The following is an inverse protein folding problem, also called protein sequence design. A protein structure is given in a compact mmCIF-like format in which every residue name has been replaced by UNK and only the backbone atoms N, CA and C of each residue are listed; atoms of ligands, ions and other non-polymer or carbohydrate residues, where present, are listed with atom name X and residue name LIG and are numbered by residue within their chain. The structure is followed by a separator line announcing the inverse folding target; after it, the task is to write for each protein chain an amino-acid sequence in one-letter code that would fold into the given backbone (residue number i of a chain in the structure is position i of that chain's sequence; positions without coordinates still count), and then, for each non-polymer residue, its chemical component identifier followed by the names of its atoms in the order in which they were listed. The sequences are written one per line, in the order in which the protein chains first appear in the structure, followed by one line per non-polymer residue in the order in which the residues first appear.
data_IF_927974526699
#
_entry.id   IF_927974526699
#
_cell.length_a   1.000
_cell.length_b   1.000
_cell.length_c   1.000
_cell.angle_alpha   90.00
_cell.angle_beta   90.00
_cell.angle_gamma   90.00
#
_symmetry.space_group_name_H-M   'P 1'
#
loop_
_entity.id
_entity.type
_entity.pdbx_description
1 polymer ?
#
# COMPACT_ATOMS: atom_id res chain seq x y z
N UNK A 1 11.60 12.07 4.75
CA UNK A 1 10.10 11.90 5.19
C UNK A 1 9.43 11.88 6.58
N UNK A 2 8.88 12.94 6.83
CA UNK A 2 8.32 12.66 8.22
C UNK A 2 6.89 12.01 8.42
N UNK A 3 7.17 11.49 10.21
CA UNK A 3 5.94 10.24 10.10
C UNK A 3 4.72 11.25 10.83
N UNK A 4 4.26 11.30 9.33
CA UNK A 4 2.94 12.38 9.28
C UNK A 4 1.81 10.93 9.30
N UNK A 5 1.03 11.39 10.34
CA UNK A 5 -0.10 10.90 11.34
C UNK A 5 -1.26 12.05 11.15
N UNK A 6 -2.79 11.26 10.60
CA UNK A 6 -3.76 12.15 10.57
C UNK A 6 -4.21 12.39 12.00
N UNK A 7 -4.41 13.45 12.39
CA UNK A 7 -4.95 13.55 14.04
C UNK A 7 -6.31 14.03 13.80
N UNK A 8 -7.40 13.46 14.69
CA UNK A 8 -8.42 13.87 14.40
C UNK A 8 -8.94 13.90 15.96
N UNK A 9 -9.48 14.97 16.12
CA UNK A 9 -10.10 15.55 17.62
C UNK A 9 -10.23 16.70 17.77
N UNK A 10 -10.62 17.19 19.34
CA UNK A 10 -10.84 18.87 19.20
C UNK A 10 -9.46 19.49 19.69
N UNK A 11 -8.79 20.22 18.66
CA UNK A 11 -7.89 21.04 18.29
C UNK A 11 -7.53 22.01 19.57
N UNK A 12 -9.11 22.88 20.14
CA UNK A 12 -8.53 23.90 21.27
C UNK A 12 -8.48 22.60 22.63
N UNK A 13 -8.32 21.34 22.54
CA UNK A 13 -8.10 20.94 23.97
C UNK A 13 -6.40 21.07 24.39
N UNK A 14 -6.40 21.36 25.73
CA UNK A 14 -5.01 21.59 26.52
C UNK A 14 -3.90 20.25 26.39
N UNK A 15 -5.38 19.01 26.86
CA UNK A 15 -4.63 17.65 26.71
C UNK A 15 -4.23 17.20 25.54
N UNK A 16 -4.57 17.97 24.51
CA UNK A 16 -4.77 17.33 22.79
C UNK A 16 -3.34 18.07 22.54
N UNK A 17 -3.04 18.98 22.26
CA UNK A 17 -2.19 20.30 22.10
C UNK A 17 -1.02 19.47 23.47
N UNK A 18 -0.65 19.16 24.44
CA UNK A 18 0.50 18.45 25.00
C UNK A 18 0.63 17.20 24.40
N UNK A 19 -0.20 16.39 23.67
CA UNK A 19 -0.06 14.87 23.60
C UNK A 19 0.64 15.17 22.22
N UNK A 20 0.42 16.09 21.25
CA UNK A 20 0.82 16.15 19.85
C UNK A 20 2.57 16.86 19.84
N UNK A 21 2.33 17.85 20.85
CA UNK A 21 3.72 18.59 20.97
C UNK A 21 4.77 17.22 21.91
N UNK A 22 4.42 16.29 22.46
CA UNK A 22 5.49 15.40 23.26
C UNK A 22 5.63 14.61 21.66
N UNK A 23 4.50 14.02 21.11
CA UNK A 23 4.71 13.51 19.79
C UNK A 23 5.19 13.95 18.46
N UNK A 24 5.23 15.21 18.39
CA UNK A 24 6.33 16.54 17.67
C UNK A 24 7.61 16.01 17.58
N UNK A 25 8.18 16.05 19.19
CA UNK A 25 9.63 15.92 20.06
C UNK A 25 10.19 14.68 19.45
N UNK A 26 8.87 13.55 19.10
CA UNK A 26 9.90 12.22 18.76
C UNK A 26 9.74 11.92 17.60
N UNK A 27 10.04 13.60 16.42
CA UNK A 27 9.50 13.30 15.52
C UNK A 27 8.52 12.75 14.47
N UNK A 28 7.02 13.05 14.81
CA UNK A 28 5.83 12.74 14.45
C UNK A 28 5.57 13.88 13.89
N UNK A 29 4.65 13.97 12.85
CA UNK A 29 4.45 15.24 12.15
C UNK A 29 2.70 14.92 11.97
N UNK A 30 2.15 15.85 12.23
CA UNK A 30 0.17 15.67 12.33
C UNK A 30 -0.32 16.77 11.44
N UNK A 31 -1.55 15.77 10.62
CA UNK A 31 -2.52 16.86 9.93
C UNK A 31 -3.08 17.02 10.54
N UNK A 32 -4.23 17.95 11.46
CA UNK A 32 -4.63 17.40 12.66
C UNK A 32 -6.64 18.16 11.71
N UNK A 33 -7.32 17.26 12.11
CA UNK A 33 -8.73 17.73 11.52
C UNK A 33 -9.56 17.39 12.88
N UNK A 34 -10.69 18.08 12.85
CA UNK A 34 -11.79 18.03 13.49
C UNK A 34 -12.63 16.81 13.30
N UNK A 35 -13.10 15.96 14.31
CA UNK A 35 -13.74 14.63 14.05
C UNK A 35 -14.97 14.72 13.88
N UNK A 36 -15.34 15.36 12.42
CA UNK A 36 -16.92 15.27 11.66
C UNK A 36 -17.06 14.45 10.54
N UNK A 37 -17.71 14.02 9.96
CA UNK A 37 -17.96 13.36 8.97
C UNK A 37 -17.65 14.25 7.81
N UNK A 38 -17.92 15.69 8.13
CA UNK A 38 -17.37 16.53 6.69
C UNK A 38 -16.01 16.84 6.72
N UNK A 39 -15.37 16.81 7.71
CA UNK A 39 -14.32 17.44 8.14
C UNK A 39 -13.02 15.78 7.61
N UNK A 40 -13.68 14.57 7.95
CA UNK A 40 -13.04 13.15 6.93
C UNK A 40 -12.92 13.23 5.72
N UNK A 41 -14.40 13.91 4.97
CA UNK A 41 -14.98 13.77 3.68
C UNK A 41 -13.76 15.17 3.15
N UNK A 42 -13.57 16.27 3.63
CA UNK A 42 -12.13 16.98 2.74
C UNK A 42 -11.11 16.79 2.86
N UNK A 43 -10.53 15.44 3.58
CA UNK A 43 -9.24 14.79 3.27
C UNK A 43 -9.04 14.57 2.27
N UNK A 44 -8.22 14.95 1.17
CA UNK A 44 -7.72 14.22 0.10
C UNK A 44 -6.25 13.77 0.16
N UNK A 45 -5.50 14.27 1.17
CA UNK A 45 -4.22 13.60 1.59
C UNK A 45 -4.08 11.90 1.96
N UNK A 46 -3.45 11.36 1.61
CA UNK A 46 -3.30 9.85 1.98
C UNK A 46 -2.10 9.83 3.28
N UNK A 47 -2.95 8.91 4.00
CA UNK A 47 -2.10 8.49 5.30
C UNK A 47 -2.31 6.85 5.79
N UNK A 48 -0.92 6.34 6.09
CA UNK A 48 -0.80 5.28 6.79
C UNK A 48 -1.39 4.98 7.67
N UNK A 49 -1.86 6.04 9.14
CA UNK A 49 -2.02 5.68 10.36
C UNK A 49 -2.70 7.19 10.50
N UNK A 50 -4.05 6.99 11.51
CA UNK A 50 -4.43 8.30 12.05
C UNK A 50 -4.81 7.53 13.66
N UNK A 51 -4.79 8.66 14.20
CA UNK A 51 -5.03 8.96 15.48
C UNK A 51 -6.17 9.84 15.82
N UNK A 52 -7.06 9.10 16.93
CA UNK A 52 -8.86 9.32 16.93
C UNK A 52 -8.64 9.75 18.36
N UNK A 53 -8.78 11.22 18.52
CA UNK A 53 -8.74 11.54 20.04
C UNK A 53 -10.83 11.65 20.87
N UNK A 54 -10.87 10.58 21.28
CA UNK A 54 -12.82 10.46 21.60
C UNK A 54 -12.64 11.49 22.89
N UNK A 55 -13.81 12.14 23.26
CA UNK A 55 -14.37 12.90 24.32
C UNK A 55 -15.46 12.61 25.13
N UNK A 56 -16.62 12.75 24.10
CA UNK A 56 -17.94 11.90 24.21
C UNK A 56 -18.17 11.32 22.97
N UNK A 57 -18.89 9.83 22.97
CA UNK A 57 -19.29 10.06 21.76
C UNK A 57 -21.01 10.38 21.47
N UNK A 58 -21.27 11.01 20.26
CA UNK A 58 -22.41 11.60 20.00
C UNK A 58 -23.03 11.31 18.44
N UNK A 59 -24.23 11.50 17.68
CA UNK A 59 -24.75 11.37 16.74
C UNK A 59 -23.58 11.87 15.67
N UNK A 60 -22.75 12.85 16.17
CA UNK A 60 -21.48 12.99 14.97
C UNK A 60 -20.45 12.14 15.11
N UNK A 61 -19.56 12.31 16.52
CA UNK A 61 -18.98 10.93 15.96
C UNK A 61 -19.13 9.71 15.81
N UNK A 62 -20.16 9.33 15.94
CA UNK A 62 -21.16 8.19 15.42
C UNK A 62 -21.07 7.88 13.68
N UNK A 63 -21.38 8.75 13.10
CA UNK A 63 -21.14 9.51 11.86
C UNK A 63 -19.54 9.33 11.52
N UNK A 64 -18.75 10.40 11.86
CA UNK A 64 -17.36 10.01 11.82
C UNK A 64 -16.57 8.84 11.56
N UNK A 65 -16.94 7.75 12.87
CA UNK A 65 -16.49 6.73 13.38
C UNK A 65 -17.10 5.43 12.43
N UNK A 66 -18.09 5.38 11.41
CA UNK A 66 -18.41 4.91 10.57
C UNK A 66 -18.54 5.04 9.07
N UNK A 67 -17.59 6.18 8.51
CA UNK A 67 -17.03 6.89 7.74
C UNK A 67 -15.82 6.10 7.82
N UNK A 68 -15.09 6.54 8.82
CA UNK A 68 -13.80 6.21 9.14
C UNK A 68 -13.36 4.27 8.90
N UNK A 69 -14.58 3.38 9.38
CA UNK A 69 -14.59 2.54 9.11
C UNK A 69 -14.61 2.23 7.32
N UNK A 70 -14.79 2.84 6.56
CA UNK A 70 -15.45 2.71 5.24
C UNK A 70 -13.77 3.04 4.55
N UNK A 71 -13.22 4.35 5.02
CA UNK A 71 -11.96 4.63 4.56
C UNK A 71 -10.87 3.29 5.41
N UNK A 72 -10.72 2.68 5.83
CA UNK A 72 -10.43 1.69 6.75
C UNK A 72 -10.42 0.38 5.07
N UNK A 73 -11.56 0.09 4.85
CA UNK A 73 -11.86 -0.70 3.82
C UNK A 73 -11.08 -0.70 3.07
N UNK A 74 -11.02 1.01 2.21
CA UNK A 74 -10.35 1.45 1.05
C UNK A 74 -9.18 1.27 1.17
N UNK A 75 -8.46 2.15 2.33
CA UNK A 75 -6.97 2.36 2.12
C UNK A 75 -6.11 1.83 3.41
N UNK A 76 -6.81 0.74 3.80
CA UNK A 76 -6.42 -0.39 5.15
C UNK A 76 -5.33 0.90 6.31
N UNK A 77 -5.85 2.25 6.30
CA UNK A 77 -5.55 2.85 7.87
C UNK A 77 -4.75 2.22 8.51
N UNK A 78 -4.32 2.34 9.68
CA UNK A 78 -4.38 2.10 11.22
C UNK A 78 -4.48 2.60 11.92
N UNK A 79 -6.17 3.06 12.23
CA UNK A 79 -6.45 2.88 13.29
C UNK A 79 -5.93 3.09 14.71
N UNK A 80 -5.84 4.42 15.18
CA UNK A 80 -5.62 4.50 16.99
C UNK A 80 -6.86 5.04 17.72
N UNK A 81 -7.37 4.75 18.62
CA UNK A 81 -8.37 5.35 19.46
C UNK A 81 -7.79 5.79 20.80
N UNK A 82 -8.02 6.66 21.19
CA UNK A 82 -7.68 7.82 22.66
C UNK A 82 -8.53 7.83 22.70
N UNK A 83 -9.31 7.55 24.25
CA UNK A 83 -10.91 7.73 25.22
C UNK A 83 -10.69 7.15 26.52
N UNK A 84 -11.62 7.56 26.86
CA UNK A 84 -12.51 6.57 28.12
C UNK A 84 -12.51 5.35 27.74
N UNK A 85 -12.58 4.79 29.35
CA UNK A 85 -13.11 3.38 28.84
C UNK A 85 -14.63 2.93 28.52
N UNK A 86 -15.83 4.09 29.06
CA UNK A 86 -16.96 4.04 28.15
C UNK A 86 -16.65 4.53 26.43
N UNK A 87 -16.33 5.43 26.38
CA UNK A 87 -16.09 6.00 25.01
C UNK A 87 -15.49 4.91 23.89
N UNK A 88 -14.68 4.28 24.43
CA UNK A 88 -14.41 3.47 23.19
C UNK A 88 -15.17 2.12 23.59
N UNK A 89 -15.81 1.83 24.51
CA UNK A 89 -16.35 0.80 24.56
C UNK A 89 -18.01 0.92 23.42
N UNK A 90 -18.61 2.13 23.74
CA UNK A 90 -19.50 3.07 23.11
C UNK A 90 -18.96 2.77 21.45
N UNK A 91 -17.28 3.20 20.83
CA UNK A 91 -16.65 3.22 19.50
C UNK A 91 -17.42 2.01 18.82
N UNK A 92 -16.52 0.83 19.87
CA UNK A 92 -16.95 -0.25 19.19
C UNK A 92 -17.77 -0.93 18.46
N UNK A 93 -18.93 -0.62 18.90
CA UNK A 93 -20.10 -0.88 18.39
C UNK A 93 -20.40 -0.28 16.86
N UNK A 94 -20.19 1.33 16.55
CA UNK A 94 -19.43 1.33 15.44
C UNK A 94 -18.68 0.95 14.38
N UNK A 95 -17.52 0.99 15.25
CA UNK A 95 -15.95 0.52 14.54
C UNK A 95 -15.45 -0.57 15.39
N UNK A 96 -15.62 -1.75 14.41
CA UNK A 96 -15.19 -2.89 15.30
C UNK A 96 -13.77 -3.09 16.08
N UNK A 97 -13.74 -3.63 16.76
CA UNK A 97 -11.81 -3.53 16.81
C UNK A 97 -11.06 -4.59 16.05
N UNK A 98 -11.76 -5.34 15.20
CA UNK A 98 -10.82 -5.76 14.04
C UNK A 98 -10.26 -4.72 13.19
N UNK A 99 -10.68 -3.92 12.98
CA UNK A 99 -10.58 -2.50 12.09
C UNK A 99 -9.83 -1.54 12.99
N UNK A 100 -9.00 -1.65 14.35
CA UNK A 100 -8.24 -0.67 15.37
C UNK A 100 -6.98 -1.25 15.29
N UNK A 101 -6.29 -0.63 15.34
CA UNK A 101 -5.05 -1.18 15.35
C UNK A 101 -4.51 -1.47 17.09
N UNK A 102 -4.75 -0.20 17.59
CA UNK A 102 -4.91 -0.11 19.07
C UNK A 102 -5.55 0.78 19.57
N UNK A 103 -6.31 0.54 21.14
CA UNK A 103 -6.81 1.34 21.79
C UNK A 103 -6.21 2.12 23.20
N UNK A 104 -6.40 3.02 23.62
CA UNK A 104 -5.25 3.52 24.41
C UNK A 104 -6.38 4.28 25.58
N UNK A 105 -6.52 3.69 26.94
CA UNK A 105 -7.23 4.31 27.48
C UNK A 105 -6.87 5.84 28.45
N UNK A 106 -7.42 6.68 28.64
CA UNK A 106 -6.97 7.67 29.37
C UNK A 106 -6.79 7.87 30.95
N UNK A 107 -5.55 8.14 31.36
CA UNK A 107 -4.60 8.85 31.26
C UNK A 107 -3.72 8.03 30.34
N UNK A 108 -3.11 8.57 29.31
CA UNK A 108 -2.47 8.07 28.00
C UNK A 108 -0.98 7.80 28.63
N UNK A 109 -0.89 6.65 28.27
CA UNK A 109 0.94 6.13 28.02
C UNK A 109 1.75 6.44 27.01
N UNK A 110 2.34 7.47 26.56
CA UNK A 110 2.83 7.95 25.22
C UNK A 110 3.40 7.25 24.71
N UNK A 111 4.65 6.75 25.61
CA UNK A 111 5.62 5.78 25.27
C UNK A 111 5.06 4.86 24.61
N UNK A 112 4.08 4.48 24.88
CA UNK A 112 3.21 3.04 24.42
C UNK A 112 2.69 3.53 23.12
N UNK A 113 2.21 4.77 22.87
CA UNK A 113 1.53 4.86 21.77
C UNK A 113 2.34 5.14 20.70
N UNK A 114 3.38 5.84 21.17
CA UNK A 114 5.18 5.64 20.09
C UNK A 114 5.78 4.69 19.81
N UNK A 115 5.43 4.44 20.86
CA UNK A 115 5.88 1.92 20.05
C UNK A 115 4.87 1.85 19.15
N UNK A 116 3.46 1.90 19.46
CA UNK A 116 3.04 1.01 17.96
C UNK A 116 2.71 2.50 16.74
N UNK A 117 2.99 3.25 16.90
CA UNK A 117 3.43 4.34 16.08
C UNK A 117 4.46 4.09 15.58
N UNK A 118 5.62 3.99 15.96
CA UNK A 118 6.73 3.28 15.08
C UNK A 118 6.40 2.00 14.45
N UNK A 119 6.15 1.14 14.96
CA UNK A 119 5.92 -0.21 14.08
C UNK A 119 5.15 0.22 13.21
N UNK A 120 4.15 1.23 12.70
CA UNK A 120 3.42 1.63 11.51
C UNK A 120 4.23 2.05 10.70
N UNK A 121 5.71 2.85 11.09
CA UNK A 121 6.19 3.85 10.32
C UNK A 121 7.20 2.60 9.80
N UNK A 122 7.92 1.72 10.55
CA UNK A 122 9.06 0.85 10.23
C UNK A 122 8.39 0.04 9.23
N UNK A 123 7.24 -0.37 9.39
CA UNK A 123 6.61 -1.11 8.53
C UNK A 123 6.89 -0.98 6.68
N UNK A 124 6.05 0.84 7.03
CA UNK A 124 6.34 1.30 5.80
C UNK A 124 7.73 1.98 5.29
N UNK A 125 8.78 2.16 6.07
CA UNK A 125 9.34 2.77 6.11
C UNK A 125 10.68 1.15 5.14
N UNK A 126 10.27 -0.36 5.28
CA UNK A 126 10.21 -1.51 4.74
C UNK A 126 9.83 -1.49 3.32
N UNK A 127 8.52 -1.15 3.48
CA UNK A 127 7.64 -1.61 1.91
C UNK A 127 8.16 -0.18 1.21
N UNK A 128 8.96 1.04 1.65
CA UNK A 128 9.95 2.09 0.64
C UNK A 128 10.84 1.14 0.34
N UNK A 129 11.29 0.51 1.24
CA UNK A 129 12.57 0.25 0.52
C UNK A 129 12.73 -1.42 -0.18
N UNK A 130 11.17 -1.80 -0.06
CA UNK A 130 11.64 -3.10 -0.95
C UNK A 130 11.33 -2.84 -2.41
N UNK A 131 12.09 -3.58 -3.24
CA UNK A 131 12.05 -3.27 -4.67
C UNK A 131 10.56 -3.44 -5.29
N UNK A 132 10.26 -2.40 -6.12
CA UNK A 132 9.19 -2.50 -6.67
C UNK A 132 8.83 -3.13 -7.70
N UNK A 133 7.66 -4.11 -7.76
CA UNK A 133 7.46 -4.93 -8.94
C UNK A 133 6.23 -4.90 -9.73
N UNK A 134 6.19 -4.48 -10.53
CA UNK A 134 4.94 -4.59 -11.78
C UNK A 134 4.40 -5.98 -12.09
N UNK A 135 3.30 -6.20 -12.02
CA UNK A 135 2.70 -7.53 -13.03
C UNK A 135 1.35 -7.03 -13.46
N UNK A 136 1.56 -7.29 -14.77
CA UNK A 136 0.81 -7.01 -15.75
C UNK A 136 -0.08 -8.58 -16.58
N UNK A 137 -1.19 -8.69 -16.48
CA UNK A 137 -1.67 -9.62 -16.73
C UNK A 137 -3.37 -9.36 -16.76
N UNK A 138 -3.99 -10.32 -18.07
CA UNK A 138 -5.27 -9.61 -18.26
C UNK A 138 -5.97 -10.30 -17.58
N UNK A 139 -5.52 -11.51 -16.72
CA UNK A 139 -6.29 -12.33 -16.04
C UNK A 139 -6.16 -11.97 -14.05
N UNK A 140 -6.97 -11.46 -13.62
CA UNK A 140 -7.23 -10.80 -12.12
C UNK A 140 -7.10 -12.16 -11.55
N UNK A 141 -7.07 -13.55 -11.83
CA UNK A 141 -6.73 -14.17 -10.89
C UNK A 141 -5.26 -14.37 -11.13
N UNK A 142 -4.69 -14.54 -11.89
CA UNK A 142 -3.18 -14.55 -11.81
C UNK A 142 -2.41 -13.41 -10.74
N UNK A 143 -3.22 -12.15 -11.90
CA UNK A 143 -2.43 -10.98 -10.86
C UNK A 143 -2.63 -11.24 -8.90
N UNK A 144 -3.59 -12.13 -9.08
CA UNK A 144 -3.62 -11.57 -7.42
C UNK A 144 -3.24 -12.62 -6.66
N UNK A 145 -2.61 -13.85 -7.30
CA UNK A 145 -2.05 -15.22 -7.01
C UNK A 145 -0.59 -14.45 -7.26
N UNK A 146 -0.05 -13.87 -7.56
CA UNK A 146 1.09 -13.11 -8.29
C UNK A 146 1.78 -11.99 -7.37
N UNK A 147 0.32 -11.61 -6.72
CA UNK A 147 0.75 -10.17 -5.58
C UNK A 147 0.52 -10.93 -4.76
N UNK A 148 -0.46 -12.18 -4.50
CA UNK A 148 0.11 -12.55 -2.37
C UNK A 148 1.19 -13.21 -2.67
N UNK A 149 2.00 -13.65 -3.47
CA UNK A 149 3.21 -14.59 -3.56
C UNK A 149 4.34 -13.50 -3.20
N UNK A 150 4.02 -12.47 -4.27
CA UNK A 150 5.19 -11.39 -4.36
C UNK A 150 5.54 -10.46 -2.89
N UNK A 151 4.13 -10.15 -2.74
CA UNK A 151 3.94 -8.80 -1.90
C UNK A 151 4.40 -9.23 -0.26
N UNK A 152 4.94 -10.20 0.06
CA UNK A 152 5.83 -11.21 1.27
C UNK A 152 7.20 -10.58 1.06
N UNK A 153 7.84 -10.33 -0.36
CA UNK A 153 9.07 -9.59 -0.20
C UNK A 153 9.36 -8.31 -0.72
N UNK A 154 8.34 -7.85 -1.88
CA UNK A 154 8.16 -6.81 -2.88
C UNK A 154 7.29 -5.66 -2.51
N UNK A 155 7.24 -4.59 -3.23
CA UNK A 155 6.19 -3.82 -3.03
C UNK A 155 5.74 -3.95 -4.41
N UNK A 156 4.63 -5.03 -4.45
CA UNK A 156 3.97 -5.26 -5.78
C UNK A 156 2.76 -4.36 -5.94
N UNK A 157 2.80 -3.61 -7.57
CA UNK A 157 1.56 -3.40 -8.32
C UNK A 157 1.25 -4.43 -9.47
N UNK A 158 -0.39 -4.17 -9.93
CA UNK A 158 -0.81 -4.73 -10.93
C UNK A 158 -2.15 -3.83 -11.41
N UNK A 159 -1.90 -4.58 -12.43
CA UNK A 159 -2.32 -3.56 -13.48
C UNK A 159 -2.87 -5.04 -14.60
N UNK A 160 -4.12 -4.86 -15.62
CA UNK A 160 -4.70 -5.55 -16.18
C UNK A 160 -4.73 -4.82 -17.61
N UNK A 161 -3.59 -4.92 -17.98
CA UNK A 161 -3.66 -4.29 -19.48
C UNK A 161 -2.27 -3.26 -19.90
N UNK A 162 -1.83 -4.11 -20.97
CA UNK A 162 -0.39 -3.00 -21.66
C UNK A 162 -0.80 -1.50 -21.63
N UNK A 163 -1.52 -0.84 -21.91
CA UNK A 163 -1.65 0.61 -22.04
C UNK A 163 -2.01 0.80 -20.27
N UNK A 164 -2.53 0.13 -19.63
CA UNK A 164 -2.32 0.84 -18.28
C UNK A 164 -1.07 0.30 -17.67
N UNK A 165 -0.28 -0.41 -17.92
CA UNK A 165 1.19 -0.48 -17.43
C UNK A 165 1.77 0.71 -18.09
N UNK A 166 1.78 1.27 -19.64
CA UNK A 166 2.60 2.31 -19.75
C UNK A 166 2.18 3.65 -18.53
N UNK A 167 0.88 3.65 -18.53
CA UNK A 167 0.47 5.41 -18.03
C UNK A 167 0.95 4.99 -16.58
N UNK A 168 0.80 4.30 -15.79
CA UNK A 168 1.53 3.38 -14.52
C UNK A 168 2.22 3.68 -14.45
N UNK A 169 3.74 3.59 -15.20
CA UNK A 169 5.24 3.86 -15.31
C UNK A 169 5.62 5.23 -15.30
N UNK A 170 5.29 6.13 -16.07
CA UNK A 170 4.93 7.49 -16.12
C UNK A 170 5.04 8.45 -14.82
N UNK A 171 4.54 7.23 -13.86
CA UNK A 171 4.47 7.97 -12.15
C UNK A 171 5.08 7.35 -11.46
N UNK A 172 4.80 6.35 -11.43
CA UNK A 172 5.81 5.16 -10.35
C UNK A 172 6.88 3.98 -11.28
N UNK A 173 7.74 4.37 -10.88
CA UNK A 173 8.73 3.56 -10.83
C UNK A 173 9.03 2.65 -10.26
N UNK A 174 9.41 1.14 -10.87
CA UNK A 174 9.66 -0.04 -10.63
C UNK A 174 10.69 -0.49 -11.07
N UNK A 175 11.56 -1.75 -10.12
CA UNK A 175 12.04 -3.09 -10.17
C UNK A 175 12.34 -3.40 -10.85
N UNK A 176 11.32 -4.19 -11.32
CA UNK A 176 11.02 -5.17 -12.32
C UNK A 176 9.10 -5.44 -12.81
N UNK A 177 9.73 -5.91 -14.29
CA UNK A 177 8.04 -5.86 -14.41
C UNK A 177 8.07 -7.56 -15.33
N UNK A 178 7.12 -7.80 -14.27
CA UNK A 178 6.18 -9.23 -14.48
C UNK A 178 5.31 -8.94 -15.59
N UNK A 179 5.43 -9.35 -17.18
CA UNK A 179 4.84 -9.29 -17.79
C UNK A 179 4.08 -10.39 -18.63
N UNK A 180 2.86 -10.40 -18.93
CA UNK A 180 1.95 -11.76 -19.81
C UNK A 180 2.30 -11.39 -21.03
N UNK A 181 2.82 -12.74 -21.95
CA UNK A 181 3.20 -12.39 -23.40
C UNK A 181 1.70 -12.60 -24.39
N UNK A 182 0.73 -12.90 -23.55
CA UNK A 182 -0.58 -12.82 -24.54
C UNK A 182 -1.67 -12.20 -23.77
N UNK A 183 -1.79 -10.86 -23.84
CA UNK A 183 -2.85 -9.78 -23.90
C UNK A 183 -3.95 -9.42 -24.76
N UNK A 184 -5.03 -9.04 -24.79
CA UNK A 184 -6.03 -8.47 -25.88
C UNK A 184 -5.70 -6.75 -25.43
N UNK A 185 -5.71 -6.37 -27.09
CA UNK A 185 -5.25 -4.88 -27.33
C UNK A 185 -4.32 -4.70 -27.65
N UNK A 186 -3.28 -4.65 -26.82
CA UNK A 186 -1.43 -4.83 -26.68
C UNK A 186 -0.88 -6.31 -26.61
N UNK A 187 -0.05 -6.98 -27.28
CA UNK A 187 0.76 -7.91 -26.55
C UNK A 187 1.35 -7.70 -25.66
N UNK A 188 2.21 -8.74 -24.98
CA UNK A 188 3.94 -8.45 -24.09
C UNK A 188 4.81 -7.98 -24.59
N UNK A 189 5.32 -8.28 -26.00
CA UNK A 189 6.44 -8.48 -27.03
C UNK A 189 5.77 -6.66 -26.97
N UNK A 190 4.68 -6.11 -27.62
CA UNK A 190 4.12 -4.82 -28.05
C UNK A 190 4.46 -3.37 -26.65
N UNK A 191 4.06 -4.17 -25.31
CA UNK A 191 4.45 -3.16 -24.61
C UNK A 191 5.93 -3.17 -24.66
N UNK A 192 6.75 -4.65 -23.97
CA UNK A 192 8.04 -4.47 -23.75
C UNK A 192 8.67 -3.46 -25.33
N UNK A 193 8.59 -3.65 -26.18
CA UNK A 193 9.45 -2.30 -27.22
C UNK A 193 8.64 -1.45 -26.93
N UNK A 194 7.62 -0.85 -26.67
CA UNK A 194 7.30 0.71 -25.98
C UNK A 194 7.87 1.22 -24.71
N UNK A 195 8.31 0.06 -23.96
CA UNK A 195 9.44 0.34 -23.00
C UNK A 195 10.35 0.30 -23.30
N UNK A 196 11.26 -0.44 -23.95
CA UNK A 196 12.26 -0.25 -24.60
C UNK A 196 12.58 1.13 -25.13
N UNK A 197 11.71 1.96 -25.96
CA UNK A 197 11.87 3.39 -26.78
C UNK A 197 11.45 4.34 -26.01
N UNK A 198 10.95 4.21 -24.98
CA UNK A 198 10.88 5.26 -23.74
C UNK A 198 12.25 5.29 -22.78
N UNK A 199 13.04 6.52 -22.99
CA UNK A 199 14.14 6.84 -22.05
C UNK A 199 13.81 6.47 -19.98
N UNK A 200 12.47 6.83 -20.08
CA UNK A 200 12.54 6.54 -18.46
C UNK A 200 12.34 5.23 -18.20
N UNK A 201 12.01 3.73 -18.85
CA UNK A 201 11.36 2.98 -19.22
C UNK A 201 12.33 1.83 -19.45
N UNK A 202 13.05 2.18 -20.34
CA UNK A 202 14.08 1.26 -21.04
C UNK A 202 14.95 0.39 -20.09
N UNK A 203 15.55 0.63 -19.11
CA UNK A 203 16.08 0.44 -17.85
C UNK A 203 15.43 -0.48 -17.64
N UNK A 204 14.40 -0.29 -17.26
CA UNK A 204 13.53 -1.43 -16.71
C UNK A 204 13.74 -3.08 -16.98
N UNK A 205 13.73 -3.68 -15.94
CA UNK A 205 14.18 -5.12 -16.61
C UNK A 205 12.56 -6.18 -16.78
N UNK A 206 12.27 -6.63 -18.11
CA UNK A 206 11.45 -7.18 -18.02
C UNK A 206 11.43 -8.89 -18.09
N UNK A 207 10.82 -9.33 -17.38
CA UNK A 207 10.55 -11.14 -17.15
C UNK A 207 8.86 -11.62 -17.99
N UNK A 208 9.23 -12.27 -18.89
CA UNK A 208 7.45 -13.02 -19.38
C UNK A 208 7.30 -13.92 -18.48
N UNK A 209 6.22 -13.89 -18.46
CA UNK A 209 5.34 -14.71 -17.08
C UNK A 209 3.81 -15.35 -18.26
N UNK A 210 3.95 -16.39 -18.85
CA UNK A 210 3.23 -17.08 -19.90
C UNK A 210 3.10 -18.61 -19.28
N UNK A 211 1.88 -18.96 -20.18
CA UNK A 211 1.41 -20.35 -20.39
C UNK A 211 1.92 -21.02 -21.22
N UNK A 212 2.65 -19.97 -22.91
CA UNK A 212 2.48 -20.86 -23.81
C UNK A 212 4.24 -21.51 -23.60
N UNK A 213 4.28 -23.02 -24.13
CA UNK A 213 5.90 -23.57 -24.27
C UNK A 213 6.52 -23.49 -25.35
N UNK A 214 5.98 -22.63 -26.81
CA UNK A 214 5.87 -22.99 -27.74
C UNK A 214 7.25 -22.56 -28.01
N UNK A 215 7.65 -23.30 -29.20
CA UNK A 215 9.29 -22.54 -28.92
C UNK A 215 9.21 -21.63 -30.55
N UNK A 216 8.92 -21.44 -30.90
CA UNK A 216 8.98 -20.00 -32.01
C UNK A 216 8.37 -18.57 -31.25
N UNK A 217 7.45 -18.68 -30.61
CA UNK A 217 6.97 -17.73 -29.44
C UNK A 217 8.21 -17.36 -28.60
N UNK A 218 8.41 -18.11 -27.66
CA UNK A 218 10.35 -17.95 -26.88
C UNK A 218 10.86 -17.31 -28.03
N UNK A 219 11.39 -18.06 -29.03
CA UNK A 219 12.39 -17.93 -30.07
C UNK A 219 12.06 -15.96 -30.26
N UNK A 220 11.02 -15.55 -30.43
CA UNK A 220 10.36 -14.49 -31.05
C UNK A 220 10.78 -13.26 -30.00
N UNK A 221 10.33 -13.72 -28.52
CA UNK A 221 9.97 -13.13 -27.57
C UNK A 221 12.07 -13.10 -26.97
N UNK A 222 12.61 -14.03 -26.88
CA UNK A 222 14.17 -13.74 -26.76
C UNK A 222 14.62 -12.59 -27.82
N UNK A 223 14.15 -12.33 -28.81
CA UNK A 223 15.16 -11.34 -30.03
C UNK A 223 14.55 -10.10 -29.12
N UNK A 224 13.74 -9.98 -28.29
CA UNK A 224 13.35 -8.66 -27.79
C UNK A 224 14.01 -8.29 -26.42
N UNK A 225 15.19 -9.40 -26.14
CA UNK A 225 15.88 -9.53 -24.80
C UNK A 225 15.08 -9.30 -23.42
N UNK A 226 14.38 -9.98 -23.11
CA UNK A 226 13.86 -9.96 -21.91
C UNK A 226 14.69 -10.60 -20.67
N UNK A 227 14.70 -10.33 -19.82
CA UNK A 227 15.76 -10.97 -18.82
C UNK A 227 15.48 -12.35 -18.05
N UNK A 228 14.37 -12.40 -18.54
CA UNK A 228 13.57 -14.21 -18.50
C UNK A 228 12.54 -14.34 -19.40
N UNK A 229 12.29 -15.43 -19.36
CA UNK A 229 10.98 -16.21 -19.66
C UNK A 229 10.43 -17.48 -18.62
N UNK A 230 9.25 -17.06 -18.40
CA UNK A 230 8.84 -17.96 -17.40
C UNK A 230 7.34 -18.75 -17.36
N UNK A 231 7.57 -20.12 -17.01
CA UNK A 231 5.99 -19.95 -17.41
C UNK A 231 5.22 -20.21 -15.92
N UNK A 232 3.88 -19.86 -16.52
CA UNK A 232 2.98 -19.22 -15.06
C UNK A 232 2.59 -21.19 -14.37
N UNK A 233 2.94 -22.20 -15.21
CA UNK A 233 3.20 -23.38 -14.80
C UNK A 233 3.83 -24.02 -13.67
N UNK A 234 4.89 -23.03 -13.08
CA UNK A 234 6.12 -23.32 -12.31
C UNK A 234 5.46 -23.16 -11.37
N UNK A 235 6.00 -23.98 -10.13
CA UNK A 235 5.75 -23.73 -8.84
C UNK A 235 6.22 -22.46 -7.93
N UNK A 236 4.95 -21.82 -7.34
CA UNK A 236 4.91 -20.76 -6.95
C UNK A 236 6.67 -20.25 -6.24
N UNK A 237 7.01 -21.24 -5.80
CA UNK A 237 8.41 -21.19 -4.96
C UNK A 237 9.60 -20.88 -5.97
N UNK A 238 9.42 -21.57 -7.08
CA UNK A 238 10.34 -21.45 -8.09
C UNK A 238 10.19 -20.23 -8.99
N UNK A 239 8.97 -19.39 -9.15
CA UNK A 239 8.85 -18.29 -9.54
C UNK A 239 9.36 -17.04 -8.97
N UNK A 240 9.45 -17.45 -7.16
CA UNK A 240 10.04 -16.75 -6.23
C UNK A 240 11.57 -16.38 -6.38
N UNK A 241 11.77 -18.19 -6.38
CA UNK A 241 12.71 -17.98 -6.39
C UNK A 241 13.98 -17.38 -7.70
N UNK A 242 13.33 -17.35 -8.74
CA UNK A 242 14.04 -16.56 -9.85
C UNK A 242 13.74 -15.20 -9.72
N UNK A 243 12.59 -14.82 -8.93
CA UNK A 243 12.56 -13.06 -8.79
C UNK A 243 13.82 -12.73 -7.80
N UNK A 244 13.61 -13.48 -6.55
CA UNK A 244 14.76 -13.17 -6.08
C UNK A 244 16.44 -13.18 -6.08
N UNK A 245 16.78 -14.03 -7.10
CA UNK A 245 17.95 -14.17 -7.45
C UNK A 245 18.33 -13.24 -8.69
N UNK A 246 17.32 -12.31 -9.18
CA UNK A 246 17.26 -11.75 -10.52
C UNK A 246 17.85 -10.29 -9.54
N UNK A 247 16.97 -10.07 -8.62
CA UNK A 247 16.52 -8.85 -8.12
C UNK A 247 18.37 -8.53 -6.76
N UNK A 248 18.45 -9.63 -6.70
CA UNK A 248 19.37 -9.38 -5.38
C UNK A 248 21.10 -9.46 -6.39
N UNK A 249 21.07 -9.59 -7.95
CA UNK A 249 21.96 -9.08 -8.60
C UNK A 249 22.22 -7.88 -9.17
N UNK A 250 20.76 -6.77 -9.40
CA UNK A 250 20.42 -5.61 -9.59
C UNK A 250 20.83 -4.56 -8.45
#
# INVERSE_FOLDING_TARGET
MARKILFLGETKSFMVNALLNELTENGYDFDISDFTLRALMDINAFYKSCLVYLKVIDDTSLAALKYLGTIYDEKHIQIFLIGSKNDLEEAYFTLPKSKIAKSFVRPLNVAELAHELDKVYESQVEEMKMKKILIVDDDATMLRSMRNLLSTKYATYIVSSGADAIKFLDNIPVNLILLDYEMPEMSGPEVLEKLKSNAMTKSIPVMFLTAKQDSESVKTAAALKPEKYLLKSLPSDVILATVDTFLKNL
#
